data_IF_352349211895
#
_entry.id   IF_352349211895
#
_cell.length_a   1.000
_cell.length_b   1.000
_cell.length_c   1.000
_cell.angle_alpha   90.00
_cell.angle_beta   90.00
_cell.angle_gamma   90.00
#
_symmetry.space_group_name_H-M   'P 1'
#
loop_
_entity.id
_entity.type
_entity.pdbx_description
1 polymer ?
#
# COMPACT_ATOMS: atom_id res chain seq x y z
N UNK A 1 60.85 -14.01 -2.81
CA UNK A 1 59.77 -14.05 -2.93
C UNK A 1 58.43 -14.82 -2.14
N UNK A 2 57.37 -13.79 -1.60
CA UNK A 2 56.12 -14.36 -0.72
C UNK A 2 55.45 -13.09 -0.43
N UNK A 3 54.78 -12.50 -2.03
CA UNK A 3 53.55 -11.41 -1.58
C UNK A 3 52.57 -11.84 -2.64
N UNK A 4 52.21 -12.60 -2.61
CA UNK A 4 50.95 -13.23 -4.06
C UNK A 4 49.96 -14.32 -3.34
N UNK A 5 49.42 -14.47 -2.03
CA UNK A 5 48.52 -15.03 -1.46
C UNK A 5 47.51 -14.32 -0.61
N UNK A 6 47.59 -12.96 -0.51
CA UNK A 6 46.30 -12.38 0.53
C UNK A 6 45.25 -11.78 -0.55
N UNK A 7 45.10 -11.99 -2.05
CA UNK A 7 44.39 -10.87 -2.54
C UNK A 7 43.05 -12.52 -3.14
N UNK A 8 43.50 -13.30 -2.67
CA UNK A 8 42.08 -14.36 -3.27
C UNK A 8 41.29 -14.88 -1.95
N UNK A 9 41.01 -14.14 -1.05
CA UNK A 9 40.08 -14.21 0.20
C UNK A 9 39.23 -13.28 0.18
N UNK A 10 39.14 -12.11 -0.46
CA UNK A 10 38.21 -11.06 0.23
C UNK A 10 37.33 -10.99 -1.50
N UNK A 11 37.31 -12.00 -2.29
CA UNK A 11 35.43 -12.08 -2.97
C UNK A 11 35.53 -13.24 -3.02
N UNK A 12 35.30 -14.10 -1.80
CA UNK A 12 33.86 -14.95 -1.55
C UNK A 12 33.15 -14.72 -0.22
N UNK A 13 33.07 -12.96 0.10
CA UNK A 13 32.02 -12.24 0.60
C UNK A 13 30.92 -12.15 0.32
N UNK A 14 30.71 -12.48 -1.52
CA UNK A 14 29.65 -12.03 -2.01
C UNK A 14 28.50 -13.23 -1.53
N UNK A 15 28.08 -12.19 -1.21
CA UNK A 15 26.77 -12.20 -0.05
C UNK A 15 26.06 -12.87 -0.74
N UNK A 16 25.78 -13.86 0.27
CA UNK A 16 24.51 -15.24 0.00
C UNK A 16 23.70 -14.05 0.74
N UNK A 17 22.87 -13.30 0.06
CA UNK A 17 21.57 -12.52 0.15
C UNK A 17 20.44 -13.63 0.26
N UNK A 18 20.36 -14.56 1.31
CA UNK A 18 19.64 -15.76 1.55
C UNK A 18 18.54 -14.54 1.43
N UNK A 19 17.15 -14.78 0.51
CA UNK A 19 16.25 -14.17 0.90
C UNK A 19 15.62 -14.14 2.42
N UNK A 20 15.53 -12.68 3.03
CA UNK A 20 15.29 -13.06 4.31
C UNK A 20 13.89 -12.53 4.25
N UNK A 21 13.26 -14.07 4.65
CA UNK A 21 11.96 -14.06 5.16
C UNK A 21 11.53 -13.37 6.25
N UNK A 22 10.93 -12.13 5.92
CA UNK A 22 10.31 -11.41 6.57
C UNK A 22 9.03 -11.56 7.58
N UNK A 23 7.99 -12.55 6.96
CA UNK A 23 7.05 -12.45 6.83
C UNK A 23 6.43 -13.54 7.86
N UNK A 24 6.40 -13.69 8.61
CA UNK A 24 5.48 -15.52 9.33
C UNK A 24 4.36 -15.62 10.12
N UNK A 25 3.35 -16.11 9.73
CA UNK A 25 2.00 -16.27 10.22
C UNK A 25 1.77 -15.86 11.39
N UNK A 26 1.04 -15.47 12.02
CA UNK A 26 0.66 -14.95 13.32
C UNK A 26 2.06 -14.43 14.50
N UNK A 27 2.53 -13.64 13.42
CA UNK A 27 3.76 -12.59 14.03
C UNK A 27 3.60 -11.07 14.39
N UNK A 28 4.40 -9.93 14.82
CA UNK A 28 4.23 -9.04 15.15
C UNK A 28 5.40 -8.75 14.54
N UNK A 29 5.38 -7.39 13.97
CA UNK A 29 6.88 -6.75 13.35
C UNK A 29 6.92 -5.52 13.75
N UNK A 30 7.76 -5.41 14.33
CA UNK A 30 7.73 -3.13 14.58
C UNK A 30 8.76 -3.07 14.01
N UNK A 31 8.41 -1.79 13.36
CA UNK A 31 9.09 -1.16 11.87
C UNK A 31 8.85 0.36 12.05
N UNK A 32 10.24 1.38 11.77
CA UNK A 32 10.07 2.79 12.03
C UNK A 32 9.02 3.20 12.63
N UNK A 33 8.64 2.75 14.14
CA UNK A 33 7.38 3.17 14.95
C UNK A 33 6.15 2.55 14.98
N UNK A 34 5.69 1.41 13.51
CA UNK A 34 4.47 0.59 13.28
C UNK A 34 4.72 -0.62 13.71
N UNK A 35 3.69 -1.08 14.10
CA UNK A 35 4.14 -2.47 14.60
C UNK A 35 2.77 -3.15 14.10
N UNK A 36 3.40 -4.38 12.95
CA UNK A 36 2.65 -4.62 11.84
C UNK A 36 1.81 -6.50 13.05
N UNK A 37 0.54 -6.57 12.81
CA UNK A 37 -0.09 -8.24 12.86
C UNK A 37 0.36 -8.67 11.01
N UNK A 38 1.09 -9.86 11.29
CA UNK A 38 1.32 -10.36 10.03
C UNK A 38 0.21 -12.12 9.96
N UNK A 39 -0.64 -11.84 9.10
CA UNK A 39 -1.14 -13.32 8.46
C UNK A 39 -0.77 -13.55 7.24
N UNK A 40 -0.75 -14.71 7.01
CA UNK A 40 -0.08 -15.34 5.94
C UNK A 40 -1.33 -16.69 5.70
N UNK A 41 -1.65 -16.91 4.27
CA UNK A 41 -2.33 -18.03 4.20
C UNK A 41 -1.84 -18.17 2.50
N UNK A 42 -1.42 -19.32 2.58
CA UNK A 42 -0.75 -19.97 1.32
C UNK A 42 0.54 -18.74 1.14
N UNK A 43 0.64 -18.56 0.25
CA UNK A 43 1.82 -17.01 -0.43
C UNK A 43 1.33 -15.96 -0.27
N UNK A 44 0.17 -15.50 0.47
CA UNK A 44 -0.17 -14.10 1.04
C UNK A 44 -0.30 -13.49 1.91
N UNK A 45 0.18 -12.60 1.96
CA UNK A 45 0.30 -12.04 3.62
C UNK A 45 -0.32 -11.09 3.61
N UNK A 46 -0.82 -10.63 5.10
CA UNK A 46 -1.79 -9.73 5.64
C UNK A 46 -1.35 -8.66 6.38
N UNK A 47 -0.29 -7.84 6.15
CA UNK A 47 0.21 -6.35 6.60
C UNK A 47 -0.64 -5.96 7.43
N UNK A 48 -1.58 -5.95 8.93
CA UNK A 48 -2.24 -5.18 8.96
C UNK A 48 -1.62 -3.80 10.41
N UNK A 49 -1.61 -2.86 10.24
CA UNK A 49 -1.19 -2.04 11.94
C UNK A 49 -1.85 -2.50 13.05
N UNK A 50 -1.08 -2.59 14.10
CA UNK A 50 -1.54 -3.41 15.61
C UNK A 50 -2.86 -2.52 16.00
N UNK A 51 -2.42 -1.15 15.59
CA UNK A 51 -3.70 -0.03 16.27
C UNK A 51 -4.99 -0.20 15.38
N UNK A 52 -5.06 -0.96 14.09
CA UNK A 52 -6.08 -1.26 13.38
C UNK A 52 -7.01 -1.41 14.69
N UNK A 53 -8.55 -1.50 14.71
CA UNK A 53 -9.32 -2.04 14.60
C UNK A 53 -10.61 -1.68 13.46
N UNK A 54 -11.10 -0.58 13.23
CA UNK A 54 -12.08 -0.21 12.04
C UNK A 54 -12.55 -1.36 10.58
N UNK A 55 -11.00 -1.84 10.25
CA UNK A 55 -11.38 -3.00 9.02
C UNK A 55 -12.13 -3.94 9.25
N UNK A 56 -12.01 -4.44 10.70
CA UNK A 56 -13.11 -5.48 10.83
C UNK A 56 -14.61 -4.95 11.45
N UNK A 57 -14.85 -4.02 11.56
CA UNK A 57 -16.66 -3.63 11.87
C UNK A 57 -17.13 -2.70 10.60
N UNK A 58 -18.27 -3.41 10.79
CA UNK A 58 -19.39 -2.75 10.22
C UNK A 58 -19.30 -1.17 9.85
N UNK A 59 -19.88 -0.87 8.53
CA UNK A 59 -19.80 0.76 8.88
C UNK A 59 -20.98 0.99 9.88
N UNK A 60 -20.42 2.28 9.63
CA UNK A 60 -21.32 3.41 11.31
C UNK A 60 -21.71 4.60 10.59
N UNK A 61 -22.90 4.98 10.84
CA UNK A 61 -23.93 6.25 10.72
C UNK A 61 -22.74 7.19 11.79
N UNK A 62 -22.95 8.43 11.33
CA UNK A 62 -22.39 9.41 12.00
C UNK A 62 -22.46 9.41 13.85
N UNK A 63 -24.27 9.55 13.91
CA UNK A 63 -24.74 8.86 14.86
C UNK A 63 -24.56 7.81 15.89
N UNK A 64 -23.48 6.79 15.01
CA UNK A 64 -23.14 5.31 15.72
C UNK A 64 -23.98 4.49 15.20
N UNK A 65 -25.19 4.75 14.61
CA UNK A 65 -26.38 3.33 14.13
C UNK A 65 -25.20 2.75 13.00
N UNK A 66 -25.31 1.10 13.22
CA UNK A 66 -24.39 0.30 12.14
C UNK A 66 -25.38 0.55 11.08
N UNK A 67 -24.83 -0.19 10.04
CA UNK A 67 -25.09 0.21 8.75
C UNK A 67 -25.50 -1.62 8.44
N UNK A 68 -26.88 -1.88 7.76
CA UNK A 68 -26.93 -3.08 7.44
C UNK A 68 -26.91 -2.99 5.78
N UNK A 69 -25.62 -3.45 5.63
CA UNK A 69 -25.23 -3.66 3.63
C UNK A 69 -26.69 -4.58 3.47
N UNK A 70 -27.46 -5.83 3.93
CA UNK A 70 -28.38 -6.45 3.10
C UNK A 70 -29.91 -5.78 2.74
N UNK A 71 -30.28 -4.70 3.99
CA UNK A 71 -31.37 -3.62 3.92
C UNK A 71 -30.77 -3.18 2.31
N UNK A 72 -32.08 -2.88 1.33
CA UNK A 72 -31.60 -1.86 0.00
C UNK A 72 -31.22 -0.37 0.76
N UNK A 73 -29.88 -0.36 1.27
CA UNK A 73 -29.50 0.86 1.83
C UNK A 73 -28.94 1.70 0.89
N UNK A 74 -29.79 2.52 0.61
CA UNK A 74 -29.07 3.11 -0.39
C UNK A 74 -27.93 4.40 -0.54
N UNK A 75 -27.90 5.28 1.04
CA UNK A 75 -26.85 5.59 1.20
C UNK A 75 -25.21 4.98 0.90
N UNK A 76 -25.91 3.19 1.57
CA UNK A 76 -24.74 2.65 1.74
C UNK A 76 -24.26 1.85 -0.11
N UNK A 77 -25.44 1.69 -0.98
CA UNK A 77 -25.08 1.42 -2.16
C UNK A 77 -24.57 2.56 -3.36
N UNK A 78 -24.80 3.82 -2.51
CA UNK A 78 -24.60 5.17 -3.36
C UNK A 78 -23.34 5.94 -2.66
N UNK A 79 -22.85 5.17 -1.58
CA UNK A 79 -21.40 6.08 -1.25
C UNK A 79 -20.15 5.64 -1.87
N UNK A 80 -19.79 6.17 -2.83
CA UNK A 80 -18.12 5.93 -3.46
C UNK A 80 -16.91 7.24 -2.88
N UNK A 81 -16.13 6.31 -3.01
CA UNK A 81 -14.80 7.17 -2.50
C UNK A 81 -13.88 7.22 -3.53
N UNK A 82 -12.90 8.26 -4.21
CA UNK A 82 -11.76 8.20 -5.29
C UNK A 82 -10.09 8.87 -4.81
N UNK A 83 -9.94 8.51 -5.25
CA UNK A 83 -8.38 9.34 -5.10
C UNK A 83 -7.30 9.55 -6.14
N UNK A 84 -6.94 10.89 -6.50
CA UNK A 84 -5.88 10.81 -7.57
C UNK A 84 -4.40 9.79 -7.35
N UNK A 85 -4.40 9.17 -8.34
CA UNK A 85 -3.48 8.06 -8.29
C UNK A 85 -2.18 8.56 -8.68
N UNK A 86 -2.00 10.28 -9.28
CA UNK A 86 -0.57 10.47 -8.69
C UNK A 86 -0.24 10.87 -7.37
N UNK A 87 -1.01 11.26 -6.77
CA UNK A 87 -0.58 10.76 -5.01
C UNK A 87 0.08 9.50 -4.26
N UNK A 88 -0.83 8.52 -5.11
CA UNK A 88 -0.31 7.52 -5.09
C UNK A 88 1.45 7.28 -5.61
N UNK A 89 1.51 7.56 -6.63
CA UNK A 89 3.25 7.55 -7.36
C UNK A 89 3.51 8.54 -6.78
N UNK A 90 3.26 9.65 -6.03
CA UNK A 90 3.63 10.00 -5.31
C UNK A 90 4.74 9.16 -4.23
N UNK A 91 3.86 9.21 -3.21
CA UNK A 91 4.15 7.80 -1.88
C UNK A 91 4.81 6.71 -2.39
N UNK A 92 4.56 5.98 -2.93
CA UNK A 92 5.32 5.26 -3.95
C UNK A 92 6.66 5.55 -3.85
N UNK A 93 6.76 6.73 -4.97
CA UNK A 93 8.34 7.56 -5.39
C UNK A 93 9.09 7.70 -3.77
N UNK A 94 8.83 8.07 -2.85
CA UNK A 94 8.80 8.45 -1.62
C UNK A 94 9.50 7.45 -0.73
N UNK A 95 8.61 6.52 -1.16
CA UNK A 95 9.13 4.76 -0.37
C UNK A 95 10.54 3.60 -1.04
N UNK A 96 9.96 3.69 -1.99
CA UNK A 96 10.88 2.94 -2.70
C UNK A 96 11.79 3.45 -3.92
N UNK A 97 13.38 3.16 -3.59
CA UNK A 97 13.96 3.54 -4.68
C UNK A 97 13.80 3.00 -6.40
N UNK A 98 14.17 3.87 -7.22
CA UNK A 98 14.18 3.13 -8.64
C UNK A 98 14.45 1.56 -9.00
N UNK A 99 15.28 1.29 -8.50
CA UNK A 99 15.89 0.06 -8.32
C UNK A 99 14.77 -1.29 -7.72
N UNK A 100 14.54 -0.44 -6.26
CA UNK A 100 13.23 -1.61 -5.95
C UNK A 100 12.13 -1.67 -6.64
N UNK A 101 11.60 -0.43 -7.17
CA UNK A 101 10.17 -0.62 -7.78
C UNK A 101 9.96 -1.14 -9.15
N UNK A 102 11.53 -0.79 -10.13
CA UNK A 102 11.82 -1.47 -11.31
C UNK A 102 11.89 -3.15 -11.00
N UNK A 103 12.32 -3.61 -9.90
CA UNK A 103 11.68 -5.12 -9.34
C UNK A 103 10.48 -5.48 -9.07
N UNK A 104 9.92 -4.33 -8.48
CA UNK A 104 8.24 -5.03 -8.30
C UNK A 104 7.74 -4.87 -9.70
N UNK A 105 7.84 -3.82 -10.88
CA UNK A 105 7.32 -3.86 -11.42
C UNK A 105 7.58 -4.93 -12.78
N UNK A 106 8.77 -5.67 -12.45
CA UNK A 106 8.78 -6.74 -13.23
C UNK A 106 7.82 -8.21 -13.39
N UNK A 107 7.41 -8.06 -12.65
CA UNK A 107 6.15 -9.19 -12.08
C UNK A 107 4.75 -8.66 -12.73
N UNK A 108 4.43 -9.93 -13.91
CA UNK A 108 3.68 -9.70 -14.84
C UNK A 108 1.83 -9.27 -13.77
N UNK A 109 1.92 -9.11 -12.99
CA UNK A 109 1.12 -9.04 -12.38
C UNK A 109 1.64 -8.37 -10.82
N UNK A 110 0.89 -7.25 -10.15
CA UNK A 110 1.68 -6.79 -8.92
C UNK A 110 1.11 -7.25 -8.04
N UNK A 111 0.29 -8.48 -7.67
CA UNK A 111 -0.10 -8.69 -6.86
C UNK A 111 -0.55 -7.36 -5.00
N UNK A 112 -0.46 -6.72 -5.48
CA UNK A 112 -0.54 -5.43 -4.31
C UNK A 112 -1.37 -5.07 -4.03
N UNK A 113 -2.67 -5.20 -2.78
CA UNK A 113 -3.86 -4.02 -2.40
C UNK A 113 -3.37 -3.92 -1.05
N UNK A 114 -3.74 -2.17 -1.24
CA UNK A 114 -3.86 -1.77 0.23
C UNK A 114 -5.31 -1.71 0.32
N UNK A 115 -5.89 -1.59 1.60
CA UNK A 115 -6.81 -1.44 2.77
C UNK A 115 -7.25 -0.51 2.99
N UNK A 116 -8.09 0.37 3.12
CA UNK A 116 -8.22 1.62 4.18
C UNK A 116 -9.62 1.66 5.02
N UNK A 117 -9.62 2.78 6.12
CA UNK A 117 -10.56 2.85 6.64
C UNK A 117 -10.26 3.96 6.71
N UNK A 118 -11.20 5.03 5.52
CA UNK A 118 -12.04 5.98 5.66
C UNK A 118 -12.60 7.21 6.14
N UNK A 119 -12.51 8.29 6.73
CA UNK A 119 -13.61 9.15 7.01
C UNK A 119 -14.47 9.73 5.91
N UNK A 120 -15.89 9.92 6.56
CA UNK A 120 -16.63 10.84 5.53
C UNK A 120 -16.02 12.02 4.70
N UNK A 121 -15.24 12.41 5.17
CA UNK A 121 -14.09 13.71 5.14
C UNK A 121 -12.92 13.30 4.23
N UNK A 122 -12.67 11.95 3.63
CA UNK A 122 -11.81 11.38 2.86
C UNK A 122 -10.47 11.09 3.38
N UNK A 123 -10.56 11.52 4.81
CA UNK A 123 -8.90 11.07 5.71
C UNK A 123 -8.82 9.86 5.88
N UNK A 124 -7.63 8.97 5.68
CA UNK A 124 -7.04 7.89 5.76
C UNK A 124 -6.99 7.44 7.62
N UNK A 125 -8.18 6.66 8.07
CA UNK A 125 -7.84 6.05 9.47
C UNK A 125 -7.16 5.07 9.83
N UNK A 126 -7.15 4.25 8.97
CA UNK A 126 -6.33 2.35 9.03
C UNK A 126 -6.13 2.73 7.29
N UNK A 127 -4.85 1.79 7.51
CA UNK A 127 -4.29 0.74 6.43
C UNK A 127 -3.98 -0.04 6.84
N UNK A 128 -4.15 -1.61 5.62
CA UNK A 128 -3.82 -2.31 5.86
C UNK A 128 -3.22 -2.80 4.16
N UNK A 129 -2.41 -3.72 4.36
CA UNK A 129 -0.95 -4.17 2.96
C UNK A 129 -1.57 -5.70 2.46
N UNK A 130 -2.17 -6.30 1.42
CA UNK A 130 -2.21 -7.30 0.99
C UNK A 130 -1.29 -7.91 0.25
N UNK A 131 -0.43 -8.82 0.26
CA UNK A 131 0.90 -9.04 -0.74
C UNK A 131 0.69 -10.48 -1.02
N UNK A 132 0.33 -10.28 -2.61
CA UNK A 132 0.59 -12.03 -3.07
C UNK A 132 1.84 -12.28 -3.52
N UNK A 133 2.59 -12.90 -2.94
CA UNK A 133 3.58 -13.36 -3.68
C UNK A 133 3.60 -14.27 -4.36
N UNK A 134 2.64 -14.88 -4.64
CA UNK A 134 2.10 -16.28 -5.80
C UNK A 134 2.88 -14.96 -7.16
N UNK A 135 2.16 -14.24 -7.38
CA UNK A 135 1.77 -13.39 -8.16
C UNK A 135 2.90 -11.96 -8.43
N UNK A 136 3.77 -11.99 -7.52
CA UNK A 136 4.53 -10.89 -7.05
C UNK A 136 5.80 -11.32 -6.15
N UNK A 137 6.48 -11.93 -6.14
CA UNK A 137 7.62 -12.96 -5.06
C UNK A 137 8.37 -11.33 -4.60
N UNK A 138 8.56 -10.38 -4.75
CA UNK A 138 9.28 -9.75 -4.97
C UNK A 138 9.23 -8.95 -3.32
N UNK A 139 7.16 -9.07 -3.29
CA UNK A 139 6.75 -8.29 -2.82
C UNK A 139 7.29 -8.84 -0.90
N UNK A 140 7.24 -9.98 -0.74
CA UNK A 140 7.38 -10.64 0.23
C UNK A 140 9.28 -10.54 0.76
N UNK A 141 10.09 -9.71 -0.24
CA UNK A 141 11.33 -9.69 -0.02
C UNK A 141 11.34 -7.83 0.62
N UNK A 142 10.61 -7.27 -0.01
CA UNK A 142 10.74 -6.02 1.05
C UNK A 142 10.17 -6.37 2.16
N UNK A 143 11.20 -4.87 3.07
CA UNK A 143 11.65 -5.45 4.74
C UNK A 143 10.70 -4.44 4.48
N UNK A 144 10.11 -4.68 6.24
CA UNK A 144 8.82 -4.36 7.06
C UNK A 144 9.18 -2.47 6.75
N UNK A 145 10.55 -2.18 7.20
CA UNK A 145 10.64 -0.77 7.68
C UNK A 145 9.86 0.00 6.06
N UNK A 146 9.92 -0.51 4.50
CA UNK A 146 9.44 0.12 3.60
C UNK A 146 7.94 -0.07 3.97
N UNK A 147 7.16 -0.58 4.14
CA UNK A 147 5.76 -0.64 4.52
C UNK A 147 5.16 0.38 5.66
N UNK A 148 6.20 0.01 6.35
CA UNK A 148 5.99 1.15 7.46
C UNK A 148 5.84 2.97 6.80
N UNK A 149 7.40 3.05 6.03
CA UNK A 149 7.49 4.00 5.10
C UNK A 149 6.36 4.53 4.39
N UNK A 150 5.43 3.51 3.57
CA UNK A 150 4.81 3.33 2.75
C UNK A 150 3.21 4.01 3.78
N UNK A 151 2.64 2.94 5.00
CA UNK A 151 1.91 3.91 5.59
C UNK A 151 2.07 5.42 5.53
N UNK A 152 2.95 5.92 6.51
CA UNK A 152 3.25 7.14 6.58
C UNK A 152 3.06 8.34 5.28
N UNK A 153 3.56 7.89 4.44
CA UNK A 153 3.60 8.43 3.11
C UNK A 153 2.23 8.41 2.70
N UNK A 154 0.94 7.44 2.28
CA UNK A 154 0.05 7.13 1.87
C UNK A 154 -0.56 8.46 2.82
N UNK A 155 -0.78 8.30 4.03
CA UNK A 155 -1.42 9.15 5.29
C UNK A 155 -0.88 10.51 4.70
N UNK A 156 0.19 11.09 4.47
CA UNK A 156 1.11 12.46 4.05
C UNK A 156 0.48 12.84 2.52
N UNK A 157 0.23 11.89 1.61
CA UNK A 157 -0.03 12.60 0.72
C UNK A 157 -1.90 11.95 0.11
N UNK A 158 -2.07 11.08 0.47
CA UNK A 158 -3.85 10.86 -0.02
C UNK A 158 -4.61 10.99 0.69
N UNK A 159 -5.93 11.75 0.10
CA UNK A 159 -6.84 12.22 0.12
C UNK A 159 -7.87 11.69 -0.58
N UNK A 160 -8.93 11.11 0.42
CA UNK A 160 -9.86 10.17 -0.81
C UNK A 160 -10.82 11.35 -0.94
N UNK A 161 -11.49 11.63 -2.37
CA UNK A 161 -12.85 12.72 -2.63
C UNK A 161 -14.26 11.71 -2.21
N UNK A 162 -14.83 12.16 -1.39
CA UNK A 162 -16.08 11.54 -0.97
C UNK A 162 -17.89 12.17 -1.27
N UNK A 163 -18.52 11.32 -2.00
CA UNK A 163 -19.44 11.86 -2.38
C UNK A 163 -20.47 12.14 -0.77
N UNK A 164 -21.78 12.35 -1.20
CA UNK A 164 -22.33 13.44 -0.18
C UNK A 164 -22.77 12.38 0.51
N UNK A 165 -23.16 10.70 -0.28
CA UNK A 165 -23.36 9.78 0.91
C UNK A 165 -22.58 8.90 1.11
N UNK A 166 -21.44 8.89 0.95
CA UNK A 166 -20.14 8.77 1.61
C UNK A 166 -19.88 9.45 3.00
N UNK A 167 -20.41 10.84 2.94
CA UNK A 167 -19.59 11.86 4.02
C UNK A 167 -21.18 11.33 5.31
N UNK A 168 -22.40 10.52 5.05
CA UNK A 168 -23.14 10.28 6.21
C UNK A 168 -22.15 9.14 7.01
N UNK A 169 -21.34 8.61 6.82
CA UNK A 169 -20.72 7.83 7.51
C UNK A 169 -19.35 7.99 8.17
N UNK A 170 -19.26 7.65 9.10
CA UNK A 170 -18.21 7.88 10.72
C UNK A 170 -17.00 7.38 9.83
N UNK A 171 -17.22 5.55 9.50
CA UNK A 171 -16.15 5.83 8.79
C UNK A 171 -16.84 4.41 7.15
N UNK A 172 -15.66 3.98 6.07
CA UNK A 172 -16.40 3.31 5.10
C UNK A 172 -14.81 3.03 4.89
N UNK A 173 -15.19 1.70 4.18
CA UNK A 173 -14.02 0.78 3.69
C UNK A 173 -13.77 1.15 1.70
N UNK A 174 -12.87 1.32 1.79
CA UNK A 174 -12.22 1.52 0.40
C UNK A 174 -10.82 0.39 -0.18
N UNK A 175 -10.54 0.34 -1.26
CA UNK A 175 -9.21 -0.44 -1.42
C UNK A 175 -8.83 0.02 -2.48
N UNK A 176 -7.60 -0.17 -2.68
CA UNK A 176 -6.93 -0.02 -4.37
C UNK A 176 -5.92 -1.09 -4.13
N UNK A 177 -6.25 -1.78 -5.64
CA UNK A 177 -4.57 -2.78 -6.19
C UNK A 177 -4.27 -1.96 -7.10
N UNK A 178 -3.00 -2.26 -6.86
CA UNK A 178 -1.75 -1.35 -7.57
C UNK A 178 -1.04 -2.12 -8.32
N UNK A 179 -1.09 -2.14 -9.83
CA UNK A 179 -0.23 -2.89 -10.80
C UNK A 179 0.82 -1.97 -11.05
N UNK A 180 2.08 -2.53 -10.44
CA UNK A 180 3.63 -1.67 -10.96
C UNK A 180 3.54 -1.31 -12.56
N UNK A 181 3.72 -2.58 -12.96
CA UNK A 181 3.49 -2.20 -14.26
C UNK A 181 3.07 -1.26 -15.34
N UNK A 182 1.69 -0.86 -14.41
CA UNK A 182 0.76 0.02 -15.05
C UNK A 182 0.95 1.17 -14.42
N UNK A 183 1.73 1.21 -13.71
CA UNK A 183 1.96 2.66 -12.63
C UNK A 183 3.23 3.16 -13.11
N UNK A 184 3.63 3.79 -14.35
CA UNK A 184 5.30 4.26 -14.36
C UNK A 184 5.31 5.93 -13.36
N UNK A 185 7.06 5.28 -12.90
CA UNK A 185 7.01 6.53 -11.91
C UNK A 185 8.21 6.89 -12.53
N UNK A 186 8.05 8.40 -12.74
CA UNK A 186 9.12 8.92 -13.22
C UNK A 186 9.92 9.36 -11.39
N UNK A 187 11.54 8.55 -11.82
CA UNK A 187 12.57 9.04 -10.45
C UNK A 187 13.46 9.81 -11.10
N UNK A 188 13.68 10.56 -12.14
CA UNK A 188 14.25 11.53 -12.89
C UNK A 188 13.80 12.81 -12.67
N UNK A 189 12.42 13.01 -12.27
CA UNK A 189 12.26 14.21 -12.38
C UNK A 189 12.33 15.12 -10.94
N UNK A 190 12.67 16.15 -10.36
CA UNK A 190 12.87 16.70 -9.22
C UNK A 190 11.01 17.04 -8.90
N UNK A 191 10.61 16.85 -9.82
CA UNK A 191 8.66 17.32 -8.94
C UNK A 191 8.06 16.69 -9.87
N UNK A 192 6.73 16.35 -9.57
CA UNK A 192 5.49 16.04 -10.30
C UNK A 192 4.77 17.72 -10.04
N UNK A 193 5.02 17.94 -11.87
CA UNK A 193 4.31 19.48 -12.22
C UNK A 193 2.76 18.98 -11.65
N UNK A 194 2.29 20.19 -11.69
CA UNK A 194 0.70 20.65 -11.40
C UNK A 194 0.21 19.71 -12.60
N UNK A 195 -1.15 19.03 -11.58
CA UNK A 195 -1.62 18.00 -12.60
C UNK A 195 -2.81 18.95 -12.83
N UNK A 196 -2.40 18.97 -14.54
CA UNK A 196 -3.13 19.89 -15.58
C UNK A 196 -4.65 18.87 -15.54
N UNK A 197 -5.81 18.71 -15.16
CA UNK A 197 -7.06 18.14 -15.46
C UNK A 197 -7.13 18.17 -17.05
N UNK A 198 -6.51 17.08 -17.60
CA UNK A 198 -7.43 16.92 -19.17
C UNK A 198 -8.84 17.44 -19.07
N UNK A 199 -9.04 18.29 -20.14
CA UNK A 199 -10.32 19.25 -20.56
C UNK A 199 -11.51 18.26 -20.67
N UNK A 200 -12.24 17.90 -20.27
CA UNK A 200 -13.41 17.43 -20.37
C UNK A 200 -14.23 17.35 -21.50
N UNK A 201 -13.57 16.38 -22.26
CA UNK A 201 -14.18 15.92 -23.77
C UNK A 201 -16.11 16.38 -23.89
N UNK A 202 -16.32 17.54 -23.99
CA UNK A 202 -17.78 17.57 -24.70
C UNK A 202 -17.96 16.65 -25.53
N UNK A 203 -18.78 15.62 -25.10
CA UNK A 203 -19.05 14.78 -26.13
C UNK A 203 -19.90 15.49 -27.17
N UNK A 204 -20.26 15.55 -28.32
CA UNK A 204 -21.56 15.47 -29.05
C UNK A 204 -22.93 15.94 -28.88
#
# INVERSE_FOLDING_TARGET
MKKTAIFLIVSLLAVQASAQEYYHDGTRITADGITFNVRKRMEIFNLSNASNHLVNENWQYLDGTEVDPGANNVDYLSARASFDLELMKKALKETFSKAEYERLSEAKKSGFRVFYAIDGQGNVLEISFILNARLNPELARIPPEKYAQLEKNIRKHIKWETNEYAKKFKFLHASSQLQFPDLPIDYDSETPGPYTKPASQKGP
#
